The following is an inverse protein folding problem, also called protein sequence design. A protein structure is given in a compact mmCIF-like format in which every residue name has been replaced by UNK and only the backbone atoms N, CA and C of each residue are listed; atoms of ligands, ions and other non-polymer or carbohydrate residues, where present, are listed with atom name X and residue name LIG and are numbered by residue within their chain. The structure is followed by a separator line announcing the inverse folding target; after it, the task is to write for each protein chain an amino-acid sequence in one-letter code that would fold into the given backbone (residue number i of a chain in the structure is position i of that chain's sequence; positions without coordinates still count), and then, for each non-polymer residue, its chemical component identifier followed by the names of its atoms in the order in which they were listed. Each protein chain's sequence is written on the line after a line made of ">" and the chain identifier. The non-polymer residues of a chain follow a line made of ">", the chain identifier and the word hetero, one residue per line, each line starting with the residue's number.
data_IF_041455153603
#
_entry.id   IF_041455153603
#
_cell.length_a   1.000
_cell.length_b   1.000
_cell.length_c   1.000
_cell.angle_alpha   90.00
_cell.angle_beta   90.00
_cell.angle_gamma   90.00
#
_symmetry.space_group_name_H-M   'P 1'
#
loop_
_entity.id
_entity.type
_entity.pdbx_description
1 polymer ?
#
# COMPACT_ATOMS: atom_id res chain seq x y z
N UNK A 1 33.59 -8.44 -8.29
CA UNK A 1 33.89 -8.14 -6.79
C UNK A 1 33.35 -7.31 -6.18
N UNK A 2 32.70 -6.13 -7.00
CA UNK A 2 31.59 -4.98 -6.00
C UNK A 2 29.95 -5.65 -6.35
N UNK A 3 29.65 -6.20 -7.51
CA UNK A 3 28.27 -6.83 -7.97
C UNK A 3 27.80 -8.10 -6.29
N UNK A 4 29.44 -8.97 -6.00
CA UNK A 4 28.65 -9.71 -5.16
C UNK A 4 28.41 -9.47 -3.82
N UNK A 5 29.04 -8.37 -3.83
CA UNK A 5 28.77 -7.67 -2.06
C UNK A 5 27.24 -6.91 -2.09
N UNK A 6 27.09 -6.64 -3.28
CA UNK A 6 25.77 -5.94 -3.16
C UNK A 6 24.46 -6.80 -3.31
N UNK A 7 25.11 -8.10 -4.15
CA UNK A 7 23.67 -9.43 -3.73
C UNK A 7 24.18 -9.96 -2.56
N UNK A 8 24.99 -10.19 -1.99
CA UNK A 8 25.14 -10.63 -0.62
C UNK A 8 24.39 -9.92 0.54
N UNK A 9 24.60 -8.28 0.15
CA UNK A 9 23.35 -7.45 1.44
C UNK A 9 21.65 -7.29 1.09
N UNK A 10 22.00 -7.61 -0.51
CA UNK A 10 20.19 -7.83 -0.84
C UNK A 10 19.83 -9.06 -0.23
N UNK A 11 20.38 -10.18 -0.21
CA UNK A 11 19.98 -11.79 0.40
C UNK A 11 19.97 -11.61 1.59
N UNK A 12 20.86 -11.14 2.45
CA UNK A 12 20.78 -10.80 3.94
C UNK A 12 19.37 -10.24 4.56
N UNK A 13 19.33 -8.66 3.58
CA UNK A 13 18.15 -7.71 3.60
C UNK A 13 16.76 -9.07 3.72
N UNK A 14 16.55 -9.49 2.76
CA UNK A 14 15.55 -10.44 2.41
C UNK A 14 15.29 -11.57 3.77
N UNK A 15 16.18 -12.25 3.36
CA UNK A 15 16.14 -13.16 5.26
C UNK A 15 15.81 -12.66 6.16
N UNK A 16 16.29 -11.60 6.33
CA UNK A 16 15.65 -10.55 7.70
C UNK A 16 14.28 -10.01 7.73
N UNK A 17 13.83 -9.78 6.76
CA UNK A 17 12.54 -9.44 6.07
C UNK A 17 11.36 -11.02 6.55
N UNK A 18 11.93 -11.96 5.80
CA UNK A 18 11.05 -13.39 6.08
C UNK A 18 11.09 -13.87 7.83
N UNK A 19 12.60 -13.48 7.82
CA UNK A 19 11.95 -13.74 9.33
C UNK A 19 11.56 -12.81 10.43
N UNK A 20 11.51 -11.69 10.06
CA UNK A 20 10.49 -10.43 10.63
C UNK A 20 8.81 -10.98 10.56
N UNK A 21 8.46 -11.51 9.35
CA UNK A 21 7.39 -11.79 8.93
C UNK A 21 6.77 -13.30 9.40
N UNK A 22 7.88 -13.97 9.51
CA UNK A 22 7.52 -15.26 9.83
C UNK A 22 7.47 -15.59 11.19
N UNK A 23 8.23 -14.83 11.89
CA UNK A 23 8.64 -14.70 13.44
C UNK A 23 6.84 -13.99 14.22
N UNK A 24 7.38 -12.68 13.69
CA UNK A 24 5.64 -11.75 13.91
C UNK A 24 4.27 -12.53 13.59
N UNK A 25 4.35 -13.94 12.45
CA UNK A 25 3.27 -14.20 12.23
C UNK A 25 3.17 -15.65 13.61
N UNK A 26 4.21 -16.59 13.45
CA UNK A 26 4.78 -17.60 14.54
C UNK A 26 4.07 -17.12 15.65
N UNK A 27 4.94 -15.87 16.50
CA UNK A 27 4.48 -14.87 17.66
C UNK A 27 3.37 -14.59 17.79
N UNK A 28 2.36 -14.11 17.22
CA UNK A 28 1.40 -13.73 16.89
C UNK A 28 0.00 -15.05 17.55
N UNK A 29 0.57 -15.90 16.68
CA UNK A 29 -0.23 -17.20 17.22
C UNK A 29 0.18 -18.69 17.90
N UNK A 30 1.17 -18.18 18.58
CA UNK A 30 1.87 -18.72 19.90
C UNK A 30 1.20 -18.18 20.93
N UNK A 31 0.67 -16.71 21.06
CA UNK A 31 0.00 -15.99 21.85
C UNK A 31 -1.55 -16.27 21.90
N UNK A 32 -1.73 -15.77 20.75
CA UNK A 32 -3.68 -16.26 20.65
C UNK A 32 -3.65 -16.99 19.61
N UNK A 33 -4.71 -18.47 20.63
CA UNK A 33 -5.29 -19.43 19.32
C UNK A 33 -5.70 -19.51 18.15
N UNK A 34 -5.49 -19.93 17.06
CA UNK A 34 -6.31 -19.57 15.99
C UNK A 34 -7.62 -20.43 15.63
N UNK A 35 -7.64 -20.92 16.89
CA UNK A 35 -9.62 -21.52 16.96
C UNK A 35 -10.16 -20.07 17.52
N UNK A 36 -9.83 -19.59 18.61
CA UNK A 36 -10.18 -18.57 19.27
C UNK A 36 -10.90 -17.23 18.02
N UNK A 37 -9.68 -17.30 16.94
CA UNK A 37 -9.65 -16.48 15.67
C UNK A 37 -10.86 -16.60 14.89
N UNK A 38 -11.09 -17.94 14.34
CA UNK A 38 -12.17 -18.16 13.27
C UNK A 38 -13.58 -18.34 14.30
N UNK A 39 -13.67 -18.49 15.77
CA UNK A 39 -14.83 -18.60 16.30
C UNK A 39 -15.73 -17.02 16.31
N UNK A 40 -14.98 -15.82 15.92
CA UNK A 40 -15.32 -14.61 15.36
C UNK A 40 -15.96 -14.72 14.08
N UNK A 41 -15.60 -15.48 13.10
CA UNK A 41 -16.16 -16.16 11.99
C UNK A 41 -17.75 -16.56 11.74
N UNK A 42 -18.50 -15.60 11.11
CA UNK A 42 -19.82 -16.30 11.23
C UNK A 42 -20.57 -15.67 10.13
N UNK A 43 -21.52 -16.48 9.57
CA UNK A 43 -22.18 -15.72 8.50
C UNK A 43 -22.88 -14.55 7.84
N UNK A 44 -22.77 -14.25 9.24
CA UNK A 44 -23.49 -12.70 8.76
C UNK A 44 -22.38 -11.51 8.82
N UNK A 45 -21.08 -12.38 8.25
CA UNK A 45 -19.89 -11.33 7.50
C UNK A 45 -20.15 -11.16 5.94
N UNK A 46 -20.81 -11.94 5.14
CA UNK A 46 -20.65 -12.10 4.15
C UNK A 46 -21.09 -10.60 3.24
N UNK A 47 -22.37 -10.24 3.24
CA UNK A 47 -22.11 -9.07 2.89
C UNK A 47 -21.01 -7.81 3.28
N UNK A 48 -20.29 -7.87 3.75
CA UNK A 48 -19.37 -7.21 4.31
C UNK A 48 -18.12 -7.98 3.28
N UNK A 49 -17.88 -9.18 3.13
CA UNK A 49 -17.25 -9.37 1.89
C UNK A 49 -17.51 -8.69 0.58
N UNK A 50 -18.46 -9.37 0.51
CA UNK A 50 -18.87 -8.66 -0.64
C UNK A 50 -18.70 -6.82 -0.73
N UNK A 51 -19.33 -6.35 -0.32
CA UNK A 51 -18.75 -4.78 -0.23
C UNK A 51 -17.32 -4.82 -0.60
N UNK A 52 -16.15 -5.59 0.14
CA UNK A 52 -15.09 -5.25 0.40
C UNK A 52 -14.57 -5.79 -1.36
N UNK A 53 -14.99 -6.77 -2.07
CA UNK A 53 -14.56 -7.43 -3.10
C UNK A 53 -15.24 -6.42 -4.30
N UNK A 54 -16.27 -5.57 -3.95
CA UNK A 54 -16.51 -4.24 -5.39
C UNK A 54 -15.45 -3.40 -4.85
N UNK A 55 -15.19 -2.76 -3.36
CA UNK A 55 -14.10 -1.92 -3.16
C UNK A 55 -12.44 -2.48 -3.60
N UNK A 56 -11.96 -3.74 -3.76
CA UNK A 56 -11.19 -3.63 -4.39
C UNK A 56 -11.21 -3.85 -5.70
N UNK A 57 -12.41 -4.24 -6.50
CA UNK A 57 -12.02 -4.09 -7.83
C UNK A 57 -12.21 -2.43 -8.38
N UNK A 58 -13.02 -1.62 -7.20
CA UNK A 58 -12.91 -0.23 -7.79
C UNK A 58 -11.62 0.23 -7.64
N UNK A 59 -10.95 -0.20 -6.65
CA UNK A 59 -9.59 -0.05 -6.29
C UNK A 59 -8.49 0.25 -7.39
N UNK A 60 -8.64 -1.21 -8.48
CA UNK A 60 -7.57 -1.85 -9.29
C UNK A 60 -8.50 -0.34 -10.56
N UNK A 61 -9.65 -0.26 -10.38
CA UNK A 61 -10.21 0.52 -11.94
C UNK A 61 -9.74 1.96 -11.56
N UNK A 62 -9.82 2.49 -10.39
CA UNK A 62 -8.80 3.87 -10.34
C UNK A 62 -7.26 4.08 -10.48
N UNK A 63 -6.91 2.60 -9.72
CA UNK A 63 -5.25 2.66 -10.10
C UNK A 63 -4.89 2.60 -11.50
N UNK A 64 -5.85 2.04 -12.78
CA UNK A 64 -5.33 1.44 -13.70
C UNK A 64 -5.78 3.18 -14.78
N UNK A 65 -6.93 4.26 -13.96
CA UNK A 65 -7.11 5.34 -14.53
C UNK A 65 -6.23 6.04 -14.00
N UNK A 66 -5.65 5.85 -12.70
CA UNK A 66 -4.62 7.06 -12.69
C UNK A 66 -3.47 6.71 -13.06
N UNK A 67 -2.90 5.61 -13.49
CA UNK A 67 -1.59 5.59 -14.25
C UNK A 67 -1.80 5.82 -15.61
N UNK A 68 -2.76 5.40 -16.09
CA UNK A 68 -3.02 5.96 -17.56
C UNK A 68 -3.16 8.18 -18.03
N UNK A 69 -3.72 8.44 -16.64
CA UNK A 69 -3.77 9.50 -16.43
C UNK A 69 -2.32 10.23 -16.17
N UNK A 70 -1.33 9.55 -15.64
CA UNK A 70 -0.16 10.12 -15.54
C UNK A 70 0.79 9.61 -16.73
N UNK A 71 0.10 8.84 -17.38
CA UNK A 71 1.35 8.17 -18.93
C UNK A 71 1.24 9.77 -19.90
N UNK A 72 1.24 10.38 -19.64
CA UNK A 72 1.15 11.82 -20.54
C UNK A 72 2.52 11.75 -21.34
N UNK A 73 3.16 10.91 -22.03
CA UNK A 73 4.09 11.01 -23.23
C UNK A 73 3.92 9.70 -23.91
N UNK A 74 4.04 9.40 -24.92
CA UNK A 74 3.56 8.47 -25.78
C UNK A 74 2.40 7.53 -26.68
N UNK A 75 2.16 6.85 -26.73
CA UNK A 75 1.36 6.44 -27.84
C UNK A 75 -0.23 6.05 -26.94
N UNK A 76 -1.47 6.41 -27.89
CA UNK A 76 -2.41 6.91 -26.92
C UNK A 76 -3.00 4.86 -26.32
N UNK A 77 -2.86 4.65 -25.15
CA UNK A 77 -3.26 3.28 -25.11
C UNK A 77 -4.38 3.03 -24.79
N UNK A 78 -5.32 1.78 -24.93
CA UNK A 78 -6.44 1.29 -24.39
C UNK A 78 -5.99 1.15 -22.92
N UNK A 79 -7.43 1.77 -22.23
CA UNK A 79 -7.93 1.35 -20.48
C UNK A 79 -7.75 0.11 -19.97
N UNK A 80 -8.17 -1.07 -20.87
CA UNK A 80 -8.12 -2.40 -20.87
C UNK A 80 -6.27 -2.75 -20.36
N UNK A 81 -5.58 -2.47 -21.37
CA UNK A 81 -4.21 -2.85 -21.37
C UNK A 81 -3.82 -2.02 -19.95
N UNK A 82 -3.84 -0.68 -19.46
CA UNK A 82 -3.36 -0.40 -18.24
C UNK A 82 -4.50 -1.44 -16.86
N UNK A 83 -5.67 -1.78 -16.62
CA UNK A 83 -5.89 -2.46 -16.07
C UNK A 83 -5.71 -3.78 -15.93
N UNK A 84 -5.21 -4.72 -16.90
CA UNK A 84 -4.09 -5.57 -17.37
C UNK A 84 -2.84 -5.72 -16.47
N UNK A 85 -2.20 -4.75 -16.93
CA UNK A 85 -1.29 -4.40 -16.19
C UNK A 85 -1.19 -4.12 -14.84
N UNK A 86 -2.28 -3.07 -14.12
CA UNK A 86 -2.43 -3.15 -12.85
C UNK A 86 -2.61 -4.56 -12.47
N UNK A 87 -3.41 -5.58 -12.80
CA UNK A 87 -3.85 -6.57 -11.88
C UNK A 87 -2.82 -7.63 -11.95
N UNK A 88 -1.86 -7.70 -13.05
CA UNK A 88 -0.33 -8.54 -13.07
C UNK A 88 0.04 -7.97 -12.34
N UNK A 89 0.04 -6.35 -11.33
CA UNK A 89 0.95 -5.44 -10.30
C UNK A 89 0.83 -7.13 -8.96
N UNK A 90 -0.49 -6.53 -9.17
CA UNK A 90 -1.03 -7.06 -7.53
C UNK A 90 -0.98 -8.41 -7.41
N UNK A 91 -0.54 -9.75 -8.69
CA UNK A 91 -0.56 -10.29 -8.98
C UNK A 91 1.17 -10.91 -8.03
N UNK A 92 1.90 -10.32 -8.90
CA UNK A 92 3.52 -10.14 -8.69
C UNK A 92 3.62 -9.45 -6.91
N UNK A 93 2.68 -8.68 -7.05
CA UNK A 93 2.78 -8.12 -5.12
C UNK A 93 2.80 -8.88 -3.84
N UNK A 94 1.53 -9.53 -4.56
CA UNK A 94 1.27 -11.20 -3.53
C UNK A 94 2.16 -12.21 -3.97
N UNK A 95 2.94 -12.25 -4.66
CA UNK A 95 3.88 -13.45 -5.31
C UNK A 95 5.31 -13.34 -4.66
N UNK A 96 5.94 -12.24 -5.19
CA UNK A 96 7.26 -11.76 -4.97
C UNK A 96 7.17 -11.30 -2.90
N UNK A 97 9.08 -11.78 -2.34
CA UNK A 97 8.85 -11.48 -1.09
C UNK A 97 9.11 -10.20 -1.03
N UNK A 98 8.43 -8.38 -2.24
CA UNK A 98 8.78 -7.94 -1.69
C UNK A 98 7.70 -6.49 -1.88
N UNK A 99 7.05 -6.17 -0.82
CA UNK A 99 6.00 -5.22 -1.04
C UNK A 99 6.24 -4.30 -2.42
N UNK A 100 7.13 -3.84 -3.06
CA UNK A 100 7.14 -3.46 -4.25
C UNK A 100 7.74 -3.76 -5.68
N UNK A 101 7.64 -5.38 -5.67
CA UNK A 101 8.00 -6.42 -6.69
C UNK A 101 7.18 -6.15 -8.07
N UNK A 102 5.84 -6.27 -7.60
CA UNK A 102 4.77 -6.08 -8.76
C UNK A 102 4.55 -4.73 -9.77
N UNK A 103 4.56 -3.76 -9.10
CA UNK A 103 4.80 -2.07 -9.36
C UNK A 103 6.23 -2.15 -10.17
N UNK A 104 7.37 -3.19 -10.24
CA UNK A 104 8.19 -3.11 -10.70
C UNK A 104 7.89 -3.99 -12.13
N UNK A 105 7.71 -4.98 -11.75
CA UNK A 105 7.08 -5.91 -12.97
C UNK A 105 6.38 -5.16 -14.18
N UNK A 106 5.26 -4.42 -13.34
CA UNK A 106 4.02 -4.01 -14.24
C UNK A 106 4.90 -2.79 -14.96
N UNK A 107 5.73 -2.25 -14.65
CA UNK A 107 5.97 -0.73 -14.88
C UNK A 107 7.43 -0.77 -15.95
N UNK A 108 8.47 -2.15 -15.97
CA UNK A 108 9.12 -2.37 -16.41
C UNK A 108 9.07 -3.42 -17.74
N UNK A 109 7.67 -4.30 -17.60
CA UNK A 109 7.03 -4.57 -18.51
C UNK A 109 6.10 -4.13 -19.32
N UNK A 110 5.10 -3.13 -18.98
CA UNK A 110 4.68 -1.93 -19.39
C UNK A 110 5.60 -0.64 -20.47
N UNK A 111 6.74 -0.43 -19.92
CA UNK A 111 7.35 0.22 -20.13
C UNK A 111 8.55 -0.06 -21.57
N UNK A 112 8.51 -1.36 -21.42
CA UNK A 112 9.01 -2.07 -22.65
C UNK A 112 8.86 -2.38 -23.61
N UNK A 113 7.29 -3.10 -23.71
CA UNK A 113 6.27 -2.91 -24.35
C UNK A 113 5.82 -1.33 -25.47
N UNK A 114 6.07 -0.85 -24.90
CA UNK A 114 5.61 0.83 -24.92
C UNK A 114 6.41 1.69 -25.35
N UNK A 115 7.85 1.53 -25.29
CA UNK A 115 9.23 2.36 -24.85
C UNK A 115 8.47 3.29 -24.38
N UNK A 116 8.37 3.22 -22.98
CA UNK A 116 7.91 4.38 -21.72
C UNK A 116 8.58 4.27 -20.51
N UNK A 117 9.76 2.87 -20.44
CA UNK A 117 10.05 2.79 -19.02
C UNK A 117 10.43 3.50 -17.83
N UNK A 118 10.70 4.60 -18.65
CA UNK A 118 11.63 5.74 -17.51
C UNK A 118 9.76 6.31 -17.04
N UNK A 119 9.42 6.69 -17.91
CA UNK A 119 7.79 7.74 -17.56
C UNK A 119 7.34 6.72 -16.53
N UNK A 120 6.89 5.09 -17.09
CA UNK A 120 5.89 4.18 -16.32
C UNK A 120 6.41 4.17 -15.06
N UNK A 121 7.98 3.92 -14.29
CA UNK A 121 8.33 3.95 -13.22
C UNK A 121 8.01 5.27 -12.74
N UNK A 122 8.66 6.62 -13.41
CA UNK A 122 7.93 8.24 -12.64
C UNK A 122 6.38 7.99 -12.35
N UNK A 123 5.56 7.53 -13.21
CA UNK A 123 4.56 7.18 -12.93
C UNK A 123 3.82 6.54 -11.90
N UNK A 124 4.49 5.37 -11.74
CA UNK A 124 4.22 4.61 -10.59
C UNK A 124 4.73 5.20 -8.64
N UNK A 125 5.86 5.67 -9.15
CA UNK A 125 6.50 6.45 -8.09
C UNK A 125 5.40 7.79 -7.42
N UNK A 126 5.27 8.48 -8.61
CA UNK A 126 4.54 9.57 -8.24
C UNK A 126 3.26 9.12 -7.61
N UNK A 127 2.17 8.06 -7.92
CA UNK A 127 1.11 7.79 -7.54
C UNK A 127 1.55 7.11 -6.07
N UNK A 128 2.70 6.47 -5.77
CA UNK A 128 2.84 5.89 -4.26
C UNK A 128 3.05 7.42 -3.41
N UNK A 129 3.74 8.41 -3.90
CA UNK A 129 3.77 9.60 -3.08
C UNK A 129 2.38 10.43 -3.08
N UNK A 130 1.71 10.38 -4.13
CA UNK A 130 0.28 10.88 -3.96
C UNK A 130 -0.70 10.13 -3.09
N UNK A 131 -0.59 8.72 -3.02
CA UNK A 131 -1.40 8.11 -2.03
C UNK A 131 -0.73 8.05 -0.28
N UNK A 132 0.34 7.87 -0.23
CA UNK A 132 1.11 8.83 1.09
C UNK A 132 0.73 10.05 1.58
N UNK A 133 0.80 11.24 0.57
CA UNK A 133 0.19 12.32 0.97
C UNK A 133 -1.51 12.36 1.68
N UNK A 134 -1.82 11.40 0.51
CA UNK A 134 -3.48 11.63 0.78
C UNK A 134 -4.14 10.75 2.32
N UNK A 135 -3.05 9.78 2.23
CA UNK A 135 -2.80 9.16 3.82
C UNK A 135 -2.83 9.68 4.35
N UNK A 136 -1.90 11.22 5.05
CA UNK A 136 -1.69 11.78 6.08
C UNK A 136 -2.55 12.65 6.50
N UNK A 137 -3.31 13.22 5.06
CA UNK A 137 -4.59 13.98 4.80
C UNK A 137 -5.82 13.52 5.47
N UNK A 138 -5.75 12.29 5.06
CA UNK A 138 -7.06 11.18 5.86
C UNK A 138 -6.82 11.16 7.65
N UNK A 139 -5.22 11.00 7.95
CA UNK A 139 -5.11 11.01 9.75
C UNK A 139 -5.31 12.21 10.08
N UNK A 140 -4.29 13.44 9.44
CA UNK A 140 -4.23 15.05 10.22
C UNK A 140 -6.08 15.36 10.23
N UNK A 141 -7.10 14.79 9.33
CA UNK A 141 -8.33 15.32 9.30
C UNK A 141 -9.17 14.72 10.43
N UNK A 142 -8.71 13.35 10.52
CA UNK A 142 -9.72 12.40 11.31
C UNK A 142 -9.50 12.73 12.78
N UNK A 143 -7.81 12.98 13.03
CA UNK A 143 -7.38 13.15 14.60
C UNK A 143 -7.96 14.17 15.44
N UNK A 144 -8.16 15.03 15.35
CA UNK A 144 -9.76 15.89 16.27
C UNK A 144 -10.68 15.05 16.70
N UNK A 145 -11.21 14.33 16.00
CA UNK A 145 -12.44 14.18 15.91
C UNK A 145 -12.18 12.51 16.83
N UNK A 146 -10.91 11.81 16.36
CA UNK A 146 -10.70 10.79 17.43
C UNK A 146 -10.25 11.37 18.92
N UNK A 147 -9.25 12.24 18.56
CA UNK A 147 -9.08 12.70 20.74
C UNK A 147 -10.14 13.17 21.28
N UNK A 148 -11.35 13.89 20.46
CA UNK A 148 -12.56 14.07 21.24
C UNK A 148 -13.58 12.84 21.15
N UNK A 149 -13.36 11.51 20.84
CA UNK A 149 -13.97 10.44 21.79
C UNK A 149 -13.32 9.39 22.40
N UNK A 150 -11.88 9.49 22.47
CA UNK A 150 -11.15 8.49 23.11
C UNK A 150 -10.21 9.41 23.93
N UNK A 151 -9.92 8.97 25.36
CA UNK A 151 -9.07 9.33 25.89
C UNK A 151 -7.60 8.84 26.00
N UNK A 152 -6.70 9.07 24.90
CA UNK A 152 -5.69 8.52 24.39
C UNK A 152 -4.40 9.40 25.21
N UNK A 153 -3.73 8.41 25.77
CA UNK A 153 -1.94 8.90 26.80
C UNK A 153 -1.97 10.20 25.77
N UNK A 154 -1.75 11.14 26.20
CA UNK A 154 -1.09 12.37 26.02
C UNK A 154 0.40 12.47 25.48
N UNK A 155 1.23 11.33 26.09
CA UNK A 155 2.45 11.17 25.37
C UNK A 155 2.82 10.10 23.82
N UNK A 156 1.46 9.84 23.85
CA UNK A 156 1.25 8.59 22.93
C UNK A 156 0.67 9.36 21.81
N UNK A 157 -0.24 10.16 21.93
CA UNK A 157 -1.07 11.02 20.62
C UNK A 157 0.22 11.65 20.34
N UNK A 158 0.74 12.69 20.68
CA UNK A 158 1.93 13.65 20.78
C UNK A 158 2.99 12.42 19.82
N UNK A 159 3.58 11.31 20.26
CA UNK A 159 4.59 10.74 19.71
C UNK A 159 3.55 10.37 18.06
N UNK A 160 3.07 10.12 17.71
CA UNK A 160 2.21 9.35 16.51
C UNK A 160 2.12 11.00 15.89
N UNK A 161 1.48 11.66 16.43
CA UNK A 161 1.47 13.01 15.79
C UNK A 161 3.02 13.74 15.03
N UNK A 162 3.64 13.63 15.93
CA UNK A 162 4.89 14.08 15.39
C UNK A 162 5.09 12.84 14.48
N UNK A 163 5.37 11.98 14.63
CA UNK A 163 6.21 10.87 13.70
C UNK A 163 5.20 10.67 12.04
N UNK A 164 3.56 10.80 12.26
CA UNK A 164 3.53 11.26 10.95
C UNK A 164 3.87 12.50 10.49
N UNK A 165 3.98 13.66 11.19
CA UNK A 165 4.07 14.93 10.62
C UNK A 165 6.04 14.93 10.12
N UNK A 166 6.37 14.31 10.90
CA UNK A 166 7.91 14.21 10.07
C UNK A 166 7.92 12.98 8.78
N UNK A 167 6.79 12.30 9.03
CA UNK A 167 7.67 11.84 7.62
C UNK A 167 6.40 12.36 6.64
N UNK A 168 5.74 13.19 6.73
CA UNK A 168 5.05 13.58 5.86
C UNK A 168 6.13 15.11 5.38
N UNK A 169 6.82 15.87 6.67
CA UNK A 169 7.49 16.49 6.28
C UNK A 169 8.87 16.10 5.10
N UNK A 170 9.44 14.78 5.52
CA UNK A 170 10.51 14.32 4.62
C UNK A 170 9.85 14.30 3.21
N UNK A 171 8.68 13.72 3.40
CA UNK A 171 8.25 13.22 1.83
C UNK A 171 8.63 14.43 1.08
N UNK A 172 7.34 15.43 1.66
CA UNK A 172 7.06 17.10 0.85
C UNK A 172 9.05 17.53 0.71
N UNK A 173 9.57 17.56 1.08
CA UNK A 173 11.35 17.53 0.94
C UNK A 173 12.06 17.17 -0.35
N UNK A 174 11.91 15.97 0.13
CA UNK A 174 12.75 14.91 -0.81
C UNK A 174 11.62 15.23 -2.59
N UNK A 175 10.73 15.90 -1.99
CA UNK A 175 9.50 16.49 -3.75
C UNK A 175 9.99 17.88 -3.68
N UNK A 176 10.59 18.46 -3.13
CA UNK A 176 10.82 19.75 -3.28
C UNK A 176 12.57 20.48 -3.27
N UNK A 177 13.24 19.54 -3.05
CA UNK A 177 14.43 19.33 -3.24
C UNK A 177 15.50 20.22 -3.66
N UNK A 178 14.85 20.68 -4.95
CA UNK A 178 15.30 21.57 -5.69
C UNK A 178 14.94 23.10 -5.51
N UNK A 179 13.84 23.62 -4.84
CA UNK A 179 13.73 24.49 -4.39
C UNK A 179 13.89 24.99 -2.58
N UNK A 180 14.05 23.93 -2.13
CA UNK A 180 14.77 24.36 -0.83
C UNK A 180 16.33 23.94 -0.74
N UNK A 181 17.44 24.85 -0.12
CA UNK A 181 18.40 24.19 0.10
C UNK A 181 18.40 23.09 1.26
N UNK A 182 18.99 22.05 0.62
CA UNK A 182 18.77 20.80 1.04
C UNK A 182 20.33 20.49 1.00
N UNK A 183 20.97 20.24 2.12
CA UNK A 183 22.88 20.50 2.58
C UNK A 183 22.99 19.20 1.52
N UNK A 184 24.07 19.48 1.03
CA UNK A 184 24.89 18.60 0.10
C UNK A 184 25.50 17.49 0.99
N UNK A 185 25.85 17.69 1.95
CA UNK A 185 25.81 16.42 2.58
C UNK A 185 24.58 15.31 3.10
N UNK A 186 23.77 15.77 2.86
CA UNK A 186 22.40 14.81 2.41
C UNK A 186 21.89 14.41 1.39
N UNK A 187 22.34 15.30 0.04
CA UNK A 187 21.93 14.83 -0.80
C UNK A 187 23.31 13.88 -1.75
N UNK A 188 24.17 14.25 -1.29
CA UNK A 188 25.53 13.17 -1.33
C UNK A 188 25.08 11.77 -0.43
N UNK A 189 24.62 11.71 0.43
CA UNK A 189 24.32 10.23 1.35
C UNK A 189 23.16 9.59 0.94
N UNK A 190 22.50 10.46 0.39
CA UNK A 190 20.72 9.80 -0.43
C UNK A 190 20.96 10.25 -1.64
N UNK A 191 21.53 9.86 -2.71
CA UNK A 191 21.39 9.58 -4.03
C UNK A 191 20.15 9.19 -4.89
N UNK A 192 18.77 8.99 -4.15
CA UNK A 192 18.02 8.44 -4.70
C UNK A 192 17.49 9.39 -4.36
N UNK A 193 17.55 10.45 -3.76
CA UNK A 193 16.55 11.94 -3.80
C UNK A 193 16.52 13.00 -5.24
N UNK A 194 17.61 13.29 -5.79
CA UNK A 194 17.94 13.87 -7.33
C UNK A 194 17.69 13.41 -8.39
N UNK A 195 17.99 11.69 -8.39
CA UNK A 195 17.47 11.22 -9.37
C UNK A 195 15.97 10.83 -9.38
N UNK A 196 14.99 10.53 -8.06
CA UNK A 196 13.49 10.86 -8.08
C UNK A 196 12.87 11.70 -8.59
N UNK A 197 13.60 13.32 -8.42
CA UNK A 197 12.74 14.40 -8.41
C UNK A 197 13.38 14.92 -10.26
N UNK A 198 14.52 13.76 -10.44
CA UNK A 198 14.77 14.73 -11.56
C UNK A 198 13.85 13.74 -12.91
N UNK A 199 13.33 12.49 -12.07
CA UNK A 199 11.91 11.17 -13.18
C UNK A 199 10.90 12.31 -12.93
N UNK A 200 10.73 13.14 -12.02
CA UNK A 200 9.55 13.52 -11.74
C UNK A 200 8.98 14.62 -12.04
N UNK A 201 10.40 15.48 -12.39
CA UNK A 201 10.29 16.97 -13.14
C UNK A 201 9.32 16.79 -14.17
N UNK A 202 9.43 16.15 -15.16
CA UNK A 202 8.02 15.87 -16.30
C UNK A 202 6.62 16.60 -15.68
N UNK A 203 6.57 15.83 -14.62
CA UNK A 203 4.83 16.28 -14.32
C UNK A 203 4.92 17.48 -14.29
N UNK A 204 5.90 18.27 -13.28
CA UNK A 204 5.63 19.87 -13.40
C UNK A 204 5.13 20.96 -14.10
N UNK A 205 4.61 20.46 -15.67
CA UNK A 205 4.26 20.52 -16.57
C UNK A 205 2.55 20.24 -17.20
N UNK A 206 2.33 19.17 -16.32
CA UNK A 206 1.17 18.55 -16.36
C UNK A 206 -0.17 18.97 -14.89
N UNK A 207 0.21 19.99 -14.88
CA UNK A 207 -0.89 20.09 -13.78
C UNK A 207 -1.99 19.48 -13.52
N UNK A 208 -3.28 19.32 -14.30
CA UNK A 208 -4.27 18.85 -14.42
C UNK A 208 -4.08 17.63 -14.11
N UNK A 209 -3.45 16.37 -15.29
CA UNK A 209 -2.81 15.29 -14.89
C UNK A 209 -2.94 14.72 -13.04
N UNK A 210 -1.79 16.16 -12.75
CA UNK A 210 -1.22 15.69 -11.67
C UNK A 210 -2.34 15.95 -10.12
N UNK A 211 -3.10 16.70 -10.13
CA UNK A 211 -4.71 16.99 -9.43
C UNK A 211 -5.18 15.97 -10.10
N UNK A 212 -5.48 15.56 -11.06
CA UNK A 212 -6.57 14.30 -11.06
C UNK A 212 -5.73 13.23 -10.33
N UNK A 213 -5.03 12.81 -10.45
CA UNK A 213 -4.12 11.49 -10.09
C UNK A 213 -4.09 11.90 -8.64
N UNK A 214 -4.24 13.26 -7.71
CA UNK A 214 -4.18 12.89 -6.33
C UNK A 214 -5.59 13.07 -5.75
N UNK A 215 -6.75 13.80 -6.85
CA UNK A 215 -7.94 13.18 -6.06
C UNK A 215 -8.15 11.46 -6.25
N UNK A 216 -7.69 10.99 -7.76
CA UNK A 216 -7.41 9.31 -7.13
C UNK A 216 -6.95 8.95 -6.02
N UNK A 217 -6.41 9.75 -6.13
CA UNK A 217 -4.94 9.13 -4.44
C UNK A 217 -6.15 9.22 -3.50
N UNK A 218 -6.89 10.33 -3.24
CA UNK A 218 -7.66 10.23 -2.18
C UNK A 218 -8.92 9.12 -2.28
N UNK A 219 -9.26 9.04 -3.11
CA UNK A 219 -10.49 7.98 -3.48
C UNK A 219 -9.85 6.48 -3.12
N UNK A 220 -8.87 6.24 -3.74
CA UNK A 220 -8.23 5.19 -2.77
C UNK A 220 -7.67 4.68 -1.87
N UNK A 221 -7.36 5.84 -1.19
CA UNK A 221 -7.24 5.88 0.05
C UNK A 221 -8.80 5.33 0.93
N UNK A 222 -9.62 6.52 1.17
CA UNK A 222 -11.11 6.28 1.23
C UNK A 222 -11.41 4.99 1.26
N UNK A 223 -11.44 4.05 -0.21
CA UNK A 223 -12.04 2.86 -0.74
C UNK A 223 -10.85 1.86 0.49
N UNK A 224 -9.72 2.14 0.71
CA UNK A 224 -8.67 1.21 1.47
C UNK A 224 -9.58 1.26 2.96
N UNK A 225 -9.70 2.49 3.49
CA UNK A 225 -10.58 2.66 4.66
C UNK A 225 -11.12 2.69 4.97
N UNK A 226 -12.08 2.20 4.20
CA UNK A 226 -13.75 1.55 3.81
C UNK A 226 -13.31 -0.03 3.92
N UNK A 227 -12.34 -0.13 3.43
CA UNK A 227 -12.16 -1.95 3.24
C UNK A 227 -11.92 -2.29 4.75
N UNK A 228 -11.28 -1.25 5.61
CA UNK A 228 -10.77 -1.58 7.00
C UNK A 228 -12.00 -0.96 8.51
N UNK A 229 -12.98 -0.43 7.39
CA UNK A 229 -14.25 -0.48 8.50
C UNK A 229 -14.95 -1.73 8.11
N UNK A 230 -15.28 -2.43 6.80
CA UNK A 230 -15.53 -3.51 6.69
C UNK A 230 -15.66 -4.76 7.33
N UNK A 231 -14.01 -5.07 7.23
CA UNK A 231 -13.47 -6.27 7.90
C UNK A 231 -13.52 -5.80 9.92
N UNK A 232 -13.61 -5.31 9.90
CA UNK A 232 -14.47 -4.82 11.40
C UNK A 232 -15.57 -5.34 11.70
N UNK A 233 -16.92 -4.54 10.70
CA UNK A 233 -17.75 -4.37 10.98
C UNK A 233 -18.02 -6.13 10.50
N UNK A 234 -17.38 -6.78 9.72
CA UNK A 234 -17.69 -8.34 9.26
C UNK A 234 -17.64 -9.02 10.76
N UNK A 235 -16.74 -8.48 11.92
CA UNK A 235 -16.39 -9.70 13.20
C UNK A 235 -17.56 -9.17 14.02
N UNK A 236 -18.56 -8.02 13.79
CA UNK A 236 -19.22 -7.71 14.69
C UNK A 236 -19.17 -6.66 15.38
N UNK A 237 -17.25 -5.78 15.19
CA UNK A 237 -17.13 -4.72 15.60
C UNK A 237 -17.44 -3.30 15.34
N UNK A 238 -18.19 -2.63 16.29
CA UNK A 238 -18.41 -0.60 15.80
C UNK A 238 -17.28 -0.08 16.30
N UNK A 239 -16.59 0.35 15.81
CA UNK A 239 -15.30 1.21 16.41
C UNK A 239 -16.32 2.71 15.51
N UNK A 240 -15.31 3.68 16.27
CA UNK A 240 -15.75 4.57 15.08
C UNK A 240 -14.95 5.36 14.37
N UNK A 241 -15.72 5.83 13.45
CA UNK A 241 -14.60 5.72 12.28
C UNK A 241 -13.31 6.51 12.28
N UNK A 242 -13.45 7.39 13.10
CA UNK A 242 -12.15 8.73 13.38
C UNK A 242 -11.29 7.96 13.99
N UNK A 243 -11.25 7.27 14.85
CA UNK A 243 -10.40 6.55 15.29
C UNK A 243 -9.96 5.12 14.61
N UNK A 244 -10.58 4.55 13.55
CA UNK A 244 -10.45 3.54 12.88
C UNK A 244 -9.41 3.92 11.84
N UNK A 245 -9.67 5.20 11.16
CA UNK A 245 -8.81 6.44 10.35
C UNK A 245 -7.60 6.48 10.54
N UNK A 246 -7.70 6.98 12.07
CA UNK A 246 -6.20 7.38 12.86
C UNK A 246 -5.13 6.22 12.78
N UNK A 247 -6.24 4.82 13.42
CA UNK A 247 -5.02 3.69 13.51
C UNK A 247 -5.02 2.94 12.30
N UNK A 248 -5.48 3.41 11.45
CA UNK A 248 -5.39 1.92 9.89
C UNK A 248 -4.32 2.55 9.31
N UNK A 249 -4.67 4.29 9.39
CA UNK A 249 -3.65 5.55 8.41
C UNK A 249 -1.77 5.16 9.24
N UNK A 250 -2.01 4.74 10.58
CA UNK A 250 -0.79 5.05 10.98
C UNK A 250 0.19 3.01 10.79
N UNK A 251 -0.94 2.36 10.48
CA UNK A 251 -0.73 0.93 10.33
C UNK A 251 -0.67 0.68 9.12
N UNK A 252 -1.51 1.23 7.78
CA UNK A 252 -0.41 1.46 6.45
C UNK A 252 0.50 1.79 6.22
N UNK A 253 1.22 2.83 7.09
CA UNK A 253 2.22 4.05 7.34
C UNK A 253 3.70 2.85 7.23
N UNK A 254 3.40 2.31 7.99
CA UNK A 254 4.28 1.68 8.98
C UNK A 254 4.42 0.17 8.21
N UNK A 255 3.43 -0.62 7.59
CA UNK A 255 3.58 -1.39 6.46
C UNK A 255 4.41 -1.32 5.06
N UNK A 256 3.82 0.06 4.62
CA UNK A 256 4.59 0.34 3.73
C UNK A 256 6.52 0.15 3.64
N UNK A 257 6.95 0.36 5.39
CA UNK A 257 8.16 0.59 5.47
C UNK A 257 8.92 -0.89 5.06
N UNK A 258 10.27 -1.03 4.36
CA UNK A 258 10.49 -2.54 3.75
C UNK A 258 11.46 -3.22 5.24
N UNK A 259 11.01 -3.46 6.56
CA UNK A 259 10.91 -4.12 7.16
C UNK A 259 10.55 -5.40 7.39
N UNK A 260 9.25 -6.02 6.76
CA UNK A 260 8.95 -7.12 6.77
C UNK A 260 8.16 -7.46 5.56
N UNK A 261 7.54 -8.38 4.82
CA UNK A 261 7.48 -9.04 3.79
C UNK A 261 5.84 -8.71 3.27
N UNK A 262 6.09 -7.87 2.57
CA UNK A 262 4.36 -7.41 2.40
C UNK A 262 3.52 -6.68 3.56
N UNK A 263 4.15 -6.12 4.55
CA UNK A 263 4.21 -5.66 5.73
C UNK A 263 3.29 -7.28 6.66
N UNK A 264 3.21 -7.68 6.38
CA UNK A 264 2.75 -9.12 7.04
C UNK A 264 3.56 -9.40 8.18
N UNK A 265 2.73 -9.81 9.69
CA UNK A 265 2.85 -10.30 10.55
C UNK A 265 3.52 -8.52 11.80
N UNK A 266 3.81 -7.47 10.63
CA UNK A 266 3.85 -6.50 10.97
C UNK A 266 2.49 -5.34 11.06
N UNK A 267 1.87 -5.41 10.29
CA UNK A 267 0.30 -5.08 10.16
C UNK A 267 -0.29 -5.66 11.18
N UNK A 268 -0.55 -6.98 11.39
CA UNK A 268 -1.32 -7.40 12.11
C UNK A 268 -0.87 -7.09 14.28
N UNK A 269 0.18 -7.51 13.93
CA UNK A 269 1.31 -6.72 15.62
C UNK A 269 0.54 -5.25 15.49
N UNK A 270 0.71 -4.30 14.60
CA UNK A 270 0.63 -2.63 14.85
C UNK A 270 -1.23 -2.49 14.92
N UNK A 271 -1.96 -3.48 14.20
CA UNK A 271 -3.30 -3.23 14.95
C UNK A 271 -3.40 -3.93 16.21
N UNK A 272 -2.95 -5.44 16.47
CA UNK A 272 -3.73 -5.15 18.06
C UNK A 272 -2.28 -4.33 18.83
N UNK A 273 -1.70 -4.00 18.51
CA UNK A 273 -1.17 -2.63 19.65
C UNK A 273 -1.88 -1.66 19.94
N UNK A 274 -2.39 -1.06 18.94
CA UNK A 274 -3.48 -0.10 18.21
C UNK A 274 -4.41 -0.59 19.29
N UNK A 275 -5.31 -1.24 18.58
CA UNK A 275 -6.82 -1.89 18.71
C UNK A 275 -6.88 -2.68 20.01
N UNK A 276 -6.10 -3.77 20.54
CA UNK A 276 -5.76 -4.32 21.95
C UNK A 276 -5.57 -2.98 22.89
N UNK A 277 -4.47 -2.58 22.64
CA UNK A 277 -3.67 -1.74 23.51
C UNK A 277 -4.34 -0.33 24.13
N UNK A 278 -5.37 0.25 23.14
CA UNK A 278 -5.57 1.41 23.85
C UNK A 278 -7.00 1.54 23.61
N UNK A 279 -7.62 0.70 23.17
CA UNK A 279 -9.34 0.33 22.74
C UNK A 279 -9.43 -0.97 23.77
N UNK A 280 -8.61 -1.48 24.29
CA UNK A 280 -8.98 -2.99 24.93
C UNK A 280 -10.10 -4.04 24.15
N UNK A 281 -9.98 -3.40 22.96
CA UNK A 281 -10.62 -4.67 21.89
C UNK A 281 -9.93 -5.91 22.21
N UNK A 282 -10.26 -7.27 22.49
CA UNK A 282 -9.86 -8.11 22.69
C UNK A 282 -8.81 -8.68 21.33
N UNK A 283 -7.38 -9.15 21.39
CA UNK A 283 -6.84 -9.64 20.46
C UNK A 283 -7.22 -10.40 19.17
N UNK A 284 -7.91 -11.24 19.71
CA UNK A 284 -8.44 -12.52 18.83
C UNK A 284 -9.20 -12.07 17.79
N UNK A 285 -10.32 -11.06 18.23
CA UNK A 285 -11.18 -10.27 17.47
C UNK A 285 -10.73 -9.47 16.95
N UNK A 286 -9.64 -8.58 17.18
CA UNK A 286 -8.62 -7.57 16.02
C UNK A 286 -7.72 -8.41 14.81
N UNK A 287 -7.51 -9.70 15.66
CA UNK A 287 -7.09 -10.83 14.14
C UNK A 287 -7.53 -11.01 13.58
N UNK A 288 -8.81 -11.52 14.40
CA UNK A 288 -9.68 -12.47 13.01
C UNK A 288 -10.43 -11.11 12.00
N UNK A 289 -10.30 -9.80 12.53
CA UNK A 289 -11.00 -8.97 11.46
C UNK A 289 -10.18 -8.69 10.44
N UNK A 290 -8.58 -8.56 11.02
CA UNK A 290 -7.56 -8.30 10.01
C UNK A 290 -6.72 -9.15 9.20
N UNK A 291 -7.22 -10.70 9.32
CA UNK A 291 -7.50 -12.08 8.55
C UNK A 291 -7.96 -11.66 7.44
N UNK A 292 -9.47 -11.28 7.52
CA UNK A 292 -10.49 -11.13 6.05
C UNK A 292 -10.33 -10.12 5.34
N UNK A 293 -9.28 -9.29 6.00
CA UNK A 293 -8.44 -8.29 4.99
C UNK A 293 -7.62 -8.94 3.81
N UNK A 294 -7.09 -10.04 4.09
CA UNK A 294 -6.53 -10.83 2.93
C UNK A 294 -7.37 -11.07 2.05
N UNK A 295 -8.40 -11.34 2.32
CA UNK A 295 -9.71 -12.51 0.95
C UNK A 295 -9.63 -10.81 0.09
N UNK A 296 -9.70 -9.86 -0.08
CA UNK A 296 -9.49 -9.05 -1.28
C UNK A 296 -8.38 -8.65 -1.75
N UNK A 297 -7.14 -9.14 -1.09
CA UNK A 297 -6.25 -9.18 -1.66
C UNK A 297 -5.77 -10.20 -2.78
N UNK A 298 -6.48 -11.53 -1.91
CA UNK A 298 -6.74 -12.17 -3.13
C UNK A 298 -7.03 -12.79 -3.92
N UNK A 299 -8.21 -11.93 -3.73
CA UNK A 299 -9.38 -12.16 -4.89
C UNK A 299 -8.26 -10.66 -6.22
N UNK A 300 -7.62 -9.74 -5.87
CA UNK A 300 -7.09 -8.90 -6.92
C UNK A 300 -5.79 -9.44 -7.48
N UNK A 301 -4.94 -10.66 -6.56
CA UNK A 301 -3.95 -11.55 -7.10
C UNK A 301 -4.86 -12.69 -8.13
N UNK A 302 -6.14 -13.31 -7.63
CA UNK A 302 -6.44 -14.20 -9.19
C UNK A 302 -6.84 -13.37 -10.35
N UNK A 303 -7.13 -11.95 -10.21
CA UNK A 303 -7.54 -11.25 -11.25
C UNK A 303 -6.27 -11.26 -12.14
N UNK A 304 -4.93 -10.90 -11.21
CA UNK A 304 -3.95 -10.73 -12.19
C UNK A 304 -3.47 -12.08 -12.50
N UNK A 305 -3.88 -13.12 -12.13
CA UNK A 305 -3.59 -14.31 -12.27
C UNK A 305 -4.56 -14.93 -14.31
N UNK A 306 -5.63 -14.67 -14.16
CA UNK A 306 -5.85 -14.61 -15.13
C UNK A 306 -5.68 -13.87 -16.42
N UNK A 307 -5.47 -12.70 -16.36
CA UNK A 307 -5.02 -12.29 -16.87
C UNK A 307 -3.50 -12.40 -17.74
N UNK A 308 -2.93 -12.86 -16.69
CA UNK A 308 -1.34 -13.68 -17.42
C UNK A 308 -1.68 -14.78 -17.82
N UNK A 309 -2.65 -15.83 -17.70
CA UNK A 309 -3.10 -16.83 -18.16
C UNK A 309 -3.68 -16.50 -19.91
N UNK A 310 -4.66 -15.47 -19.72
CA UNK A 310 -5.24 -15.50 -21.04
C UNK A 310 -4.33 -14.40 -22.15
N UNK A 311 -3.60 -13.83 -21.52
CA UNK A 311 -2.14 -13.38 -22.33
C UNK A 311 -1.56 -14.21 -22.95
N UNK A 312 -1.27 -15.68 -22.16
CA UNK A 312 -0.11 -16.61 -22.75
C UNK A 312 -1.16 -17.26 -23.54
N UNK A 313 -2.69 -17.89 -23.46
CA UNK A 313 -3.11 -18.02 -25.07
C UNK A 313 -3.42 -17.21 -25.93
N UNK A 314 -3.30 -16.03 -26.04
CA UNK A 314 -3.60 -15.23 -27.59
C UNK A 314 -1.50 -15.27 -28.17
N UNK A 315 -1.23 -15.83 -27.70
CA UNK A 315 0.66 -15.74 -28.27
C UNK A 315 0.87 -17.29 -28.82
N UNK A 316 0.46 -18.28 -28.84
CA UNK A 316 0.24 -19.78 -28.77
C UNK A 316 -0.36 -19.13 -30.52
N UNK A 317 0.53 -19.83 -31.59
CA UNK A 317 -0.39 -19.80 -32.57
C UNK A 317 -1.46 -20.89 -32.75
N UNK A 318 -2.49 -20.71 -32.99
CA UNK A 318 -3.66 -21.27 -33.17
C UNK A 318 -3.21 -22.49 -34.45
N UNK A 319 -2.50 -23.48 -34.49
CA UNK A 319 -2.55 -24.49 -35.27
C UNK A 319 -3.53 -24.58 -36.10
N UNK A 320 -4.11 -24.00 -37.13
CA UNK A 320 -5.08 -24.76 -38.10
C UNK A 320 -4.21 -24.81 -39.25
#
# INVERSE_FOLDING_TARGET
>A
MATDKTASKLFAKRIFQLIVSVGGFAYIFYKVPFSSVVDNWSLSMTPWILLMLVAANLIMLIQANRWKGLSVQGPEIPFKTYYAYTAMGYFFNNLLPTGFGGDAVKSLAFGKKFNQTSQSISAVLLSRIQGLLAMFLCFFIALPFALSKTEVPFAYTMTMTIAMLVCMVFVVLCLFSDKVPVPDVILNKLTFIPKMQKSLSIYRQYKKQVLLSSLDSLWLQLLTLFMAYAYFRAVGLTIDISILVVFTSITIVISMLPVSLNGIGVREGVQVALFTGILGIPAPVVLSAGLLGYIPLLFQALQGAVVLLAAKNNTLPKNN
#
